data_IF_087658875598
#
_entry.id   IF_087658875598
#
_cell.length_a   1.000
_cell.length_b   1.000
_cell.length_c   1.000
_cell.angle_alpha   90.00
_cell.angle_beta   90.00
_cell.angle_gamma   90.00
#
_symmetry.space_group_name_H-M   'P 1'
#
loop_
_entity.id
_entity.type
_entity.pdbx_description
1 polymer ?
#
# COMPACT_ATOMS: atom_id res chain seq x y z
N UNK A 1 20.40 -23.48 44.30
CA UNK A 1 19.01 -22.90 44.80
C UNK A 1 18.26 -24.04 44.30
N UNK A 2 18.41 -24.71 43.59
CA UNK A 2 16.94 -25.78 43.38
C UNK A 2 16.48 -26.47 44.25
N UNK A 3 17.94 -27.37 45.43
CA UNK A 3 17.18 -27.95 46.69
C UNK A 3 16.13 -27.27 47.33
N UNK A 4 16.30 -25.89 47.67
CA UNK A 4 15.70 -25.18 48.89
C UNK A 4 14.86 -24.84 48.86
N UNK A 5 13.65 -24.98 47.48
CA UNK A 5 12.69 -25.02 46.81
C UNK A 5 11.70 -26.09 46.81
N UNK A 6 12.27 -27.17 46.98
CA UNK A 6 11.79 -28.86 46.99
C UNK A 6 10.91 -28.90 48.02
N UNK A 7 10.64 -28.16 49.68
CA UNK A 7 9.69 -28.95 50.67
C UNK A 7 8.44 -28.32 49.99
N UNK A 8 8.73 -26.46 50.03
CA UNK A 8 7.88 -25.57 49.44
C UNK A 8 6.60 -26.05 48.35
N UNK A 9 7.29 -26.18 47.68
CA UNK A 9 7.20 -26.95 46.27
C UNK A 9 5.77 -28.21 46.43
N UNK A 10 6.30 -29.39 46.58
CA UNK A 10 6.12 -29.89 47.62
C UNK A 10 4.71 -30.44 48.28
N UNK A 11 4.78 -29.13 49.60
CA UNK A 11 3.32 -29.16 50.42
C UNK A 11 2.67 -28.19 49.42
N UNK A 12 2.82 -27.09 48.68
CA UNK A 12 1.93 -27.11 47.47
C UNK A 12 1.41 -27.58 46.76
N UNK A 13 2.15 -28.47 46.04
CA UNK A 13 1.65 -29.49 44.86
C UNK A 13 0.68 -30.47 46.06
N UNK A 14 0.93 -30.43 47.38
CA UNK A 14 -0.21 -31.58 47.98
C UNK A 14 -1.52 -30.98 48.46
N UNK A 15 -1.63 -29.66 48.79
CA UNK A 15 -2.32 -29.20 49.27
C UNK A 15 -3.46 -28.75 48.29
N UNK A 16 -2.67 -28.49 46.90
CA UNK A 16 -4.14 -28.76 45.34
C UNK A 16 -4.20 -29.99 45.16
N UNK A 17 -4.26 -31.31 46.12
CA UNK A 17 -5.17 -32.35 45.76
C UNK A 17 -5.69 -32.84 44.54
N UNK A 18 -4.69 -32.70 43.45
CA UNK A 18 -5.01 -33.26 42.00
C UNK A 18 -5.47 -34.60 41.77
N UNK A 19 -6.81 -34.31 41.86
CA UNK A 19 -7.61 -35.58 41.34
C UNK A 19 -6.91 -35.12 39.80
N UNK A 20 -7.10 -36.53 39.00
CA UNK A 20 -6.54 -36.95 37.53
C UNK A 20 -7.64 -35.67 36.70
N UNK A 21 -8.67 -35.79 37.52
CA UNK A 21 -9.79 -35.14 36.23
C UNK A 21 -9.59 -33.53 36.18
N UNK A 22 -8.96 -33.27 37.54
CA UNK A 22 -9.08 -31.25 37.55
C UNK A 22 -7.59 -30.89 36.70
N UNK A 23 -6.37 -31.56 37.06
CA UNK A 23 -5.31 -31.38 36.25
C UNK A 23 -5.42 -31.70 34.41
N UNK A 24 -6.80 -32.58 34.09
CA UNK A 24 -7.26 -32.92 32.88
C UNK A 24 -7.65 -31.60 32.18
N UNK A 25 -8.71 -30.85 32.86
CA UNK A 25 -9.47 -29.98 33.23
C UNK A 25 -8.23 -28.93 32.19
N UNK A 26 -7.58 -28.10 33.50
CA UNK A 26 -6.80 -27.41 33.93
C UNK A 26 -5.91 -27.34 32.19
N UNK A 27 -5.11 -28.53 32.11
CA UNK A 27 -4.43 -28.88 30.94
C UNK A 27 -5.61 -28.20 29.19
N UNK A 28 -6.11 -28.96 28.99
CA UNK A 28 -7.43 -29.03 27.54
C UNK A 28 -7.85 -27.77 27.59
N UNK A 29 -8.29 -27.27 29.06
CA UNK A 29 -8.46 -25.28 29.41
C UNK A 29 -7.22 -24.54 28.32
N UNK A 30 -6.24 -24.86 28.88
CA UNK A 30 -4.79 -23.89 28.61
C UNK A 30 -4.47 -24.48 27.13
N UNK A 31 -4.56 -25.40 27.13
CA UNK A 31 -4.54 -25.97 25.11
C UNK A 31 -5.59 -25.49 24.54
N UNK A 32 -6.76 -25.10 24.80
CA UNK A 32 -7.94 -24.40 24.15
C UNK A 32 -7.47 -22.71 23.98
N UNK A 33 -7.45 -22.35 25.07
CA UNK A 33 -6.62 -20.61 25.23
C UNK A 33 -5.80 -20.70 23.87
N UNK A 34 -4.63 -21.74 24.14
CA UNK A 34 -3.41 -21.05 22.93
C UNK A 34 -4.03 -21.60 21.65
N UNK A 35 -4.81 -22.76 21.64
CA UNK A 35 -5.39 -22.23 20.03
C UNK A 35 -6.44 -21.50 19.83
N UNK A 36 -7.02 -20.55 20.23
CA UNK A 36 -8.13 -19.77 20.03
C UNK A 36 -6.74 -18.06 19.96
N UNK A 37 -6.14 -18.24 21.11
CA UNK A 37 -4.77 -17.16 20.50
C UNK A 37 -4.12 -17.35 19.33
N UNK A 38 -3.68 -18.25 18.57
CA UNK A 38 -2.81 -18.59 17.65
C UNK A 38 -4.11 -18.58 16.30
N UNK A 39 -5.56 -18.90 16.20
CA UNK A 39 -6.13 -18.94 15.53
C UNK A 39 -6.87 -17.01 15.27
N UNK A 40 -6.74 -16.76 16.47
CA UNK A 40 -7.38 -15.40 16.07
C UNK A 40 -5.96 -14.54 15.44
N UNK A 41 -4.69 -14.84 15.92
CA UNK A 41 -3.87 -14.06 14.97
C UNK A 41 -3.71 -14.72 13.65
N UNK A 42 -3.95 -15.61 13.46
CA UNK A 42 -4.00 -15.91 12.11
C UNK A 42 -5.21 -15.51 11.18
N UNK A 43 -6.39 -15.56 11.35
CA UNK A 43 -7.58 -14.50 10.87
C UNK A 43 -7.37 -13.28 10.97
N UNK A 44 -6.22 -12.44 11.69
CA UNK A 44 -6.01 -11.03 11.49
C UNK A 44 -5.21 -10.86 10.88
N UNK A 45 -4.33 -11.75 10.61
CA UNK A 45 -3.28 -11.48 9.32
C UNK A 45 -4.14 -11.75 8.50
N UNK A 46 -4.65 -12.54 7.66
CA UNK A 46 -5.89 -12.66 6.39
C UNK A 46 -6.47 -11.60 6.50
N UNK A 47 -7.21 -10.79 7.64
CA UNK A 47 -7.76 -9.74 6.77
C UNK A 47 -7.28 -8.37 7.11
N UNK A 48 -6.10 -8.22 7.43
CA UNK A 48 -4.81 -7.32 7.32
C UNK A 48 -4.15 -7.15 6.18
N UNK A 49 -4.15 -8.64 5.56
CA UNK A 49 -3.35 -8.62 4.12
C UNK A 49 -4.65 -8.17 2.88
N UNK A 50 -5.87 -8.49 3.27
CA UNK A 50 -6.84 -7.93 2.43
C UNK A 50 -6.83 -6.37 2.44
N UNK A 51 -6.88 -5.94 3.58
CA UNK A 51 -7.22 -4.63 3.61
C UNK A 51 -5.67 -3.37 3.25
N UNK A 52 -4.88 -4.28 3.11
CA UNK A 52 -3.55 -3.36 3.36
C UNK A 52 -3.53 -3.69 1.06
N UNK A 53 -4.52 -4.83 0.71
CA UNK A 53 -4.46 -4.63 -1.04
C UNK A 53 -5.41 -3.58 -1.43
N UNK A 54 -6.23 -3.44 -0.45
CA UNK A 54 -7.37 -2.28 -0.59
C UNK A 54 -6.89 -0.98 -0.56
N UNK A 55 -6.07 -1.02 0.32
CA UNK A 55 -5.50 0.71 0.67
C UNK A 55 -4.40 0.53 -0.61
N UNK A 56 -3.62 0.00 -0.93
CA UNK A 56 -2.07 -0.19 -1.78
C UNK A 56 -2.11 -0.98 -2.61
N UNK A 57 -3.22 -0.88 -3.41
CA UNK A 57 -3.40 -2.01 -5.05
C UNK A 57 -2.37 -1.63 -5.64
N UNK A 58 -1.41 -2.49 -6.23
CA UNK A 58 -0.41 -2.90 -7.11
C UNK A 58 -0.90 -1.53 -8.12
N UNK A 59 0.36 -0.81 -8.84
CA UNK A 59 -0.43 -0.37 -9.76
C UNK A 59 -0.36 -1.03 -11.22
N UNK A 60 -1.37 -0.74 -11.90
CA UNK A 60 -1.71 -1.68 -13.33
C UNK A 60 -0.63 -1.32 -14.65
N UNK A 61 0.09 -0.16 -14.34
CA UNK A 61 0.97 0.44 -15.67
C UNK A 61 2.10 1.24 -14.59
N UNK A 62 3.25 0.96 -14.95
CA UNK A 62 4.22 1.67 -14.17
C UNK A 62 5.41 2.11 -15.91
N UNK A 63 5.72 3.34 -15.55
CA UNK A 63 6.60 4.17 -16.52
C UNK A 63 7.54 3.61 -16.73
N UNK A 64 7.98 3.00 -17.94
CA UNK A 64 9.02 2.64 -17.99
C UNK A 64 9.95 3.16 -18.83
N UNK A 65 9.77 4.83 -18.54
CA UNK A 65 10.92 5.80 -19.68
C UNK A 65 11.28 6.72 -18.37
N UNK A 66 12.42 6.91 -18.01
CA UNK A 66 13.15 7.25 -17.21
C UNK A 66 13.04 8.81 -17.40
N UNK A 67 12.36 9.65 -16.18
CA UNK A 67 12.15 11.34 -16.18
C UNK A 67 13.82 11.83 -16.16
N UNK A 68 14.73 11.67 -17.50
CA UNK A 68 15.91 12.46 -17.84
C UNK A 68 15.61 13.59 -18.62
N UNK A 69 16.77 14.43 -18.68
CA UNK A 69 17.05 15.95 -19.08
C UNK A 69 15.97 15.92 -20.81
N UNK A 70 16.28 14.78 -21.43
CA UNK A 70 15.60 15.05 -22.40
C UNK A 70 14.31 14.20 -22.91
N UNK A 71 14.12 13.24 -21.68
CA UNK A 71 12.35 13.34 -21.58
C UNK A 71 11.19 14.57 -21.21
N UNK A 72 12.59 15.38 -20.06
CA UNK A 72 11.35 16.31 -19.85
C UNK A 72 11.28 17.25 -20.49
N UNK A 73 12.28 17.59 -21.71
CA UNK A 73 11.74 18.56 -22.80
C UNK A 73 10.74 17.68 -23.71
N UNK A 74 10.95 16.81 -24.10
CA UNK A 74 10.14 16.18 -25.62
C UNK A 74 8.57 16.59 -24.89
N UNK A 75 8.49 15.97 -23.24
CA UNK A 75 7.10 15.83 -22.72
C UNK A 75 6.45 17.40 -22.59
N UNK A 76 7.38 18.79 -22.14
CA UNK A 76 6.70 19.63 -22.40
C UNK A 76 6.47 20.11 -23.62
N UNK A 77 7.00 19.96 -24.64
CA UNK A 77 6.61 20.07 -26.63
C UNK A 77 5.20 19.24 -26.35
N UNK A 78 5.52 18.12 -26.13
CA UNK A 78 4.33 17.15 -26.26
C UNK A 78 2.84 17.55 -25.54
N UNK A 79 3.13 17.98 -24.29
CA UNK A 79 2.11 18.59 -23.51
C UNK A 79 1.22 20.06 -24.25
N UNK A 80 2.42 20.79 -24.89
CA UNK A 80 1.39 22.08 -25.33
C UNK A 80 0.65 21.39 -26.71
N UNK A 81 1.54 20.74 -27.79
CA UNK A 81 1.77 20.27 -29.21
C UNK A 81 0.61 19.47 -29.86
N UNK A 82 0.88 18.25 -28.75
CA UNK A 82 0.11 17.45 -28.76
C UNK A 82 -1.53 17.17 -27.69
N UNK A 83 -1.29 17.71 -26.94
CA UNK A 83 -2.46 17.84 -25.72
C UNK A 83 -3.13 19.16 -25.70
N UNK A 84 -2.46 20.05 -25.78
CA UNK A 84 -3.45 21.89 -26.15
C UNK A 84 -2.70 22.03 -24.19
N UNK A 85 -2.36 21.20 -24.40
CA UNK A 85 -2.11 21.77 -22.37
C UNK A 85 -1.45 22.91 -22.21
N UNK A 86 -1.40 24.21 -21.99
CA UNK A 86 -0.84 25.26 -22.43
C UNK A 86 -0.70 25.41 -20.81
N UNK A 87 0.15 26.44 -20.37
CA UNK A 87 0.37 27.25 -18.72
C UNK A 87 -1.14 28.25 -18.63
N UNK A 88 -1.37 28.47 -19.66
CA UNK A 88 -2.45 29.71 -19.44
C UNK A 88 -3.59 28.76 -18.81
N UNK A 89 -3.75 27.38 -18.94
CA UNK A 89 -4.82 26.39 -18.90
C UNK A 89 -5.07 26.40 -17.38
N UNK A 90 -6.00 27.21 -16.93
CA UNK A 90 -6.52 27.71 -15.39
C UNK A 90 -6.10 25.83 -14.93
N UNK A 91 -6.93 24.74 -15.37
CA UNK A 91 -6.51 23.63 -15.03
C UNK A 91 -5.58 22.60 -15.25
N UNK A 92 -4.93 22.99 -15.91
CA UNK A 92 -3.51 22.81 -15.71
C UNK A 92 -2.64 22.83 -14.65
N UNK A 93 -2.72 24.20 -13.78
CA UNK A 93 -2.39 24.30 -12.58
C UNK A 93 -3.23 24.09 -11.91
N UNK A 94 -4.38 23.72 -11.50
CA UNK A 94 -5.35 22.98 -10.62
C UNK A 94 -4.68 21.32 -10.56
N UNK A 95 -4.59 20.63 -11.86
CA UNK A 95 -3.62 19.77 -11.59
C UNK A 95 -2.36 19.62 -10.98
N UNK A 96 -1.34 20.93 -11.03
CA UNK A 96 -0.40 20.85 -10.92
C UNK A 96 -0.31 20.50 -9.25
N UNK A 97 -0.57 21.45 -8.78
CA UNK A 97 -1.41 21.22 -7.16
C UNK A 97 -1.67 19.86 -6.86
N UNK A 98 -2.38 19.09 -7.52
CA UNK A 98 -2.65 17.97 -7.00
C UNK A 98 -1.72 16.24 -7.07
N UNK A 99 -0.72 16.60 -8.31
CA UNK A 99 0.73 15.91 -8.28
C UNK A 99 0.84 14.95 -7.35
N UNK A 100 1.07 15.72 -5.81
CA UNK A 100 1.55 15.06 -5.31
C UNK A 100 0.74 13.74 -4.28
N UNK A 101 -0.18 14.17 -4.73
CA UNK A 101 -1.20 12.85 -4.66
C UNK A 101 -1.49 11.50 -5.89
N UNK A 102 -1.88 12.09 -6.75
CA UNK A 102 -1.65 11.08 -8.12
C UNK A 102 -0.70 10.24 -8.05
N UNK A 103 -1.29 9.12 -8.96
CA UNK A 103 -0.38 7.90 -9.38
C UNK A 103 0.03 8.54 -10.52
N UNK A 104 1.17 7.99 -11.19
CA UNK A 104 1.71 7.92 -12.44
C UNK A 104 0.92 7.52 -13.37
N UNK A 105 0.24 6.78 -13.24
CA UNK A 105 -1.08 5.91 -13.64
C UNK A 105 -2.32 6.09 -14.14
N UNK A 106 -2.45 7.29 -13.00
CA UNK A 106 -3.86 8.05 -13.52
C UNK A 106 -3.36 9.23 -13.95
N UNK A 107 -2.13 10.03 -13.91
CA UNK A 107 -1.69 10.86 -15.26
C UNK A 107 -1.36 10.74 -16.51
N UNK A 108 -0.99 9.37 -16.48
CA UNK A 108 -0.65 8.60 -18.40
C UNK A 108 -2.01 8.52 -18.34
N UNK A 109 -3.15 8.25 -17.86
CA UNK A 109 -4.85 8.43 -17.84
C UNK A 109 -5.28 9.21 -18.43
N UNK A 110 -4.68 10.27 -17.68
CA UNK A 110 -5.62 11.80 -18.17
C UNK A 110 -4.63 12.31 -20.03
N UNK A 111 -3.73 11.56 -20.01
CA UNK A 111 -3.06 11.80 -21.69
C UNK A 111 -4.03 11.05 -22.27
N UNK A 112 -4.37 10.25 -22.52
CA UNK A 112 -5.44 9.39 -23.61
C UNK A 112 -6.87 9.84 -23.05
N UNK A 113 -7.20 10.05 -21.82
CA UNK A 113 -8.80 10.27 -21.81
C UNK A 113 -9.51 11.58 -21.69
N UNK A 114 -8.18 12.67 -20.94
CA UNK A 114 -8.45 14.11 -21.13
C UNK A 114 -8.54 14.41 -19.47
N UNK A 115 -8.58 15.43 -18.75
CA UNK A 115 -8.99 16.17 -17.50
C UNK A 115 -9.60 16.93 -17.20
N UNK A 116 -10.70 16.74 -17.05
CA UNK A 116 -11.88 18.26 -17.12
C UNK A 116 -12.13 18.93 -18.39
N UNK A 117 -11.13 20.64 -18.20
CA UNK A 117 -11.17 21.14 -19.37
C UNK A 117 -9.69 20.72 -20.49
N UNK A 118 -8.40 20.19 -19.31
CA UNK A 118 -7.54 19.38 -20.50
C UNK A 118 -8.20 18.13 -21.20
N UNK A 119 -7.98 18.55 -22.70
CA UNK A 119 -8.78 17.60 -23.46
C UNK A 119 -7.41 16.12 -23.48
N UNK A 120 -7.90 15.78 -23.97
CA UNK A 120 -7.01 13.99 -24.27
C UNK A 120 -5.90 14.20 -25.62
N UNK A 121 -4.66 14.16 -25.22
CA UNK A 121 -3.33 14.31 -26.33
C UNK A 121 -3.98 13.40 -27.81
N UNK A 122 -3.33 14.20 -28.70
CA UNK A 122 -3.50 13.68 -30.14
C UNK A 122 -2.98 12.07 -30.01
N UNK A 123 -3.53 11.47 -31.21
CA UNK A 123 -2.58 9.85 -31.39
C UNK A 123 -1.21 10.36 -31.51
N UNK A 124 -0.29 9.79 -29.98
CA UNK A 124 1.40 9.97 -29.69
C UNK A 124 1.34 8.22 -29.42
N UNK A 125 2.83 7.92 -28.96
CA UNK A 125 3.22 6.51 -28.67
C UNK A 125 2.53 6.43 -27.19
N UNK A 126 2.90 5.43 -26.48
CA UNK A 126 2.86 5.26 -25.28
C UNK A 126 3.85 5.66 -24.63
N UNK A 127 4.97 5.64 -25.15
CA UNK A 127 6.88 6.46 -24.52
C UNK A 127 6.22 7.93 -24.80
N UNK A 128 6.21 8.48 -25.68
CA UNK A 128 5.64 10.29 -25.69
C UNK A 128 4.42 10.06 -24.84
N UNK A 129 3.97 9.62 -24.23
CA UNK A 129 2.82 9.43 -22.83
C UNK A 129 3.38 10.09 -22.00
N UNK A 130 4.53 8.87 -21.62
CA UNK A 130 5.29 8.28 -20.39
C UNK A 130 6.46 9.50 -20.18
N UNK A 131 6.76 10.54 -21.25
CA UNK A 131 7.43 11.65 -21.47
C UNK A 131 6.59 12.83 -21.00
N UNK A 132 5.24 13.14 -21.60
CA UNK A 132 4.34 13.84 -20.46
C UNK A 132 4.32 13.99 -19.58
N UNK A 133 4.12 12.35 -19.21
CA UNK A 133 3.79 12.33 -17.44
C UNK A 133 4.92 12.73 -16.71
N UNK A 134 6.45 12.33 -17.15
CA UNK A 134 7.54 12.88 -16.50
C UNK A 134 7.57 14.40 -16.25
N UNK A 135 7.24 15.16 -17.41
CA UNK A 135 7.12 16.36 -17.90
C UNK A 135 6.33 16.95 -16.46
N UNK A 136 4.91 16.53 -16.33
CA UNK A 136 3.76 16.87 -15.36
C UNK A 136 4.51 17.03 -13.88
N UNK A 137 5.32 16.15 -13.76
CA UNK A 137 5.49 15.16 -12.19
C UNK A 137 6.43 16.92 -11.59
N UNK A 138 7.21 17.61 -13.03
CA UNK A 138 7.98 18.53 -12.36
C UNK A 138 7.05 19.78 -12.05
N UNK A 139 5.75 19.76 -12.34
CA UNK A 139 5.10 21.01 -12.02
C UNK A 139 4.33 20.95 -10.70
N UNK A 140 4.83 19.83 -10.17
CA UNK A 140 4.95 19.42 -8.62
C UNK A 140 5.69 20.09 -7.61
N UNK A 141 6.84 20.39 -8.35
CA UNK A 141 7.80 20.27 -7.52
C UNK A 141 8.14 21.84 -7.17
#
# INVERSE_FOLDING_TARGET
>A
VGYALSPSIRRFIRWLNPRPLSLLVAVLATLGLVAAIVLALWLGDLSNRQTEAELYPLPTLVNPVLPDADSLARGAVLAEMACGWSSDNRDLGELGERLVRLRDEELYAFTREGWRSLPPCETISETQRWDIVNYLRTLGE
#
